data_IF_552847832622
#
_entry.id   IF_552847832622
#
_cell.length_a   1.000
_cell.length_b   1.000
_cell.length_c   1.000
_cell.angle_alpha   90.00
_cell.angle_beta   90.00
_cell.angle_gamma   90.00
#
_symmetry.space_group_name_H-M   'P 1'
#
loop_
_entity.id
_entity.type
_entity.pdbx_description
1 polymer ?
#
# COMPACT_ATOMS: atom_id res chain seq x y z
N UNK A 1 -40.42 -30.22 -3.67
CA UNK A 1 -40.14 -28.94 -2.98
C UNK A 1 -39.09 -29.04 -2.79
N UNK A 2 -38.15 -28.45 -3.82
CA UNK A 2 -36.27 -28.04 -3.22
C UNK A 2 -36.38 -26.95 -2.08
N UNK A 3 -35.55 -27.63 -1.68
CA UNK A 3 -35.30 -26.87 -0.92
C UNK A 3 -34.44 -25.54 -1.19
N UNK A 4 -35.31 -23.71 -0.68
CA UNK A 4 -35.02 -22.61 -0.34
C UNK A 4 -33.76 -22.86 0.60
N UNK A 5 -32.66 -23.13 0.51
CA UNK A 5 -31.11 -22.52 1.23
C UNK A 5 -31.21 -21.19 0.99
N UNK A 6 -31.39 -20.44 1.62
CA UNK A 6 -31.09 -19.18 1.61
C UNK A 6 -29.82 -18.47 1.22
N UNK A 7 -29.30 -18.36 0.13
CA UNK A 7 -28.35 -17.77 -0.19
C UNK A 7 -27.99 -16.16 0.18
N UNK A 8 -27.58 -16.51 1.26
CA UNK A 8 -27.28 -14.75 1.66
C UNK A 8 -26.24 -14.42 1.15
N UNK A 9 -26.05 -13.84 -0.46
CA UNK A 9 -25.51 -12.83 -0.65
C UNK A 9 -24.41 -12.72 0.27
N UNK A 10 -23.52 -12.48 0.98
CA UNK A 10 -23.13 -11.70 1.99
C UNK A 10 -22.74 -10.37 1.44
N UNK A 11 -23.25 -9.14 2.63
CA UNK A 11 -23.77 -8.07 1.80
C UNK A 11 -21.93 -7.27 1.51
N UNK A 12 -20.86 -7.66 1.88
CA UNK A 12 -19.71 -7.50 1.78
C UNK A 12 -18.54 -6.29 0.65
N UNK A 13 -19.76 -6.38 -0.42
CA UNK A 13 -19.37 -6.05 -1.71
C UNK A 13 -19.46 -4.07 -2.14
N UNK A 14 -19.89 -3.35 -0.79
CA UNK A 14 -20.69 -2.24 -0.70
C UNK A 14 -20.10 -1.36 0.42
N UNK A 15 -18.84 -1.44 1.12
CA UNK A 15 -18.86 -0.67 1.98
C UNK A 15 -17.48 0.12 1.84
N UNK A 16 -16.88 0.73 0.70
CA UNK A 16 -15.62 1.56 0.53
C UNK A 16 -15.46 2.62 -0.43
N UNK A 17 -16.66 2.31 -1.41
CA UNK A 17 -16.22 3.37 -2.06
C UNK A 17 -16.82 5.17 -2.12
N UNK A 18 -16.83 5.12 -0.87
CA UNK A 18 -17.23 6.64 -0.65
C UNK A 18 -16.24 7.61 0.56
N UNK A 19 -15.16 6.78 0.75
CA UNK A 19 -14.33 7.47 1.49
C UNK A 19 -12.95 8.02 0.46
N UNK A 20 -12.60 7.23 -0.43
CA UNK A 20 -11.52 7.80 -0.91
C UNK A 20 -11.49 9.50 -1.86
N UNK A 21 -12.72 9.74 -2.14
CA UNK A 21 -12.74 10.97 -2.75
C UNK A 21 -12.85 12.20 -1.49
N UNK A 22 -12.86 11.92 -0.60
CA UNK A 22 -12.72 12.98 0.83
C UNK A 22 -11.26 13.81 0.91
N UNK A 23 -10.30 13.08 0.23
CA UNK A 23 -8.86 12.95 0.78
C UNK A 23 -8.05 13.73 0.02
N UNK A 24 -8.08 14.58 -0.88
CA UNK A 24 -7.27 15.50 -2.33
C UNK A 24 -8.19 16.51 -1.60
N UNK A 25 -8.07 17.61 -0.70
CA UNK A 25 -8.86 19.30 -0.93
C UNK A 25 -8.14 19.68 0.48
N UNK A 26 -7.12 20.78 0.59
CA UNK A 26 -6.96 21.08 1.45
C UNK A 26 -7.32 22.05 2.40
N UNK A 27 -6.72 22.40 3.81
CA UNK A 27 -6.90 23.37 4.30
C UNK A 27 -8.53 23.06 5.10
N UNK A 28 -8.29 23.29 6.67
CA UNK A 28 -8.08 23.91 7.68
C UNK A 28 -8.36 23.29 8.82
N UNK A 29 -7.28 23.63 9.59
CA UNK A 29 -7.51 23.92 11.35
C UNK A 29 -8.11 22.62 12.30
N UNK A 30 -7.06 22.31 12.94
CA UNK A 30 -7.01 21.58 14.23
C UNK A 30 -7.34 22.23 15.54
N UNK A 31 -7.52 22.41 16.26
CA UNK A 31 -7.84 22.72 17.68
C UNK A 31 -8.98 22.16 18.65
N UNK A 32 -8.48 21.38 20.08
CA UNK A 32 -7.34 22.13 20.85
C UNK A 32 -7.50 21.33 22.08
N UNK A 33 -6.23 21.14 22.67
CA UNK A 33 -5.61 20.65 23.72
C UNK A 33 -5.76 19.81 24.44
N UNK A 34 -5.54 18.70 25.23
CA UNK A 34 -5.32 18.83 26.76
C UNK A 34 -4.18 18.21 27.27
N UNK A 35 -3.35 19.26 28.16
CA UNK A 35 -2.26 19.21 28.84
C UNK A 35 -2.34 18.01 29.80
N UNK A 36 -1.22 17.21 30.19
CA UNK A 36 -0.06 17.06 31.68
C UNK A 36 1.12 17.05 31.63
N UNK A 37 1.64 18.24 32.30
CA UNK A 37 3.01 18.29 32.66
C UNK A 37 3.33 17.19 33.49
N UNK A 38 4.85 16.38 33.88
CA UNK A 38 5.52 16.18 34.99
C UNK A 38 6.81 15.52 35.20
N UNK A 39 7.62 16.74 34.97
CA UNK A 39 8.95 16.13 35.91
C UNK A 39 10.33 15.37 35.60
N UNK A 40 11.10 16.37 35.10
CA UNK A 40 12.70 16.29 35.52
C UNK A 40 13.24 15.11 35.96
N UNK A 41 14.17 14.39 36.08
CA UNK A 41 15.70 14.41 36.10
C UNK A 41 16.78 13.77 35.52
N UNK A 42 17.33 14.89 35.87
CA UNK A 42 18.85 14.94 35.72
C UNK A 42 19.89 14.05 36.02
N UNK A 43 21.09 13.49 35.63
CA UNK A 43 22.38 12.98 36.14
C UNK A 43 23.47 12.64 35.49
N UNK A 44 24.32 13.62 36.09
CA UNK A 44 25.30 14.05 35.20
C UNK A 44 25.99 12.56 36.08
N UNK A 45 27.92 12.37 35.20
CA UNK A 45 28.81 12.14 35.51
C UNK A 45 29.77 11.65 34.52
N UNK A 46 31.03 12.18 34.38
CA UNK A 46 31.92 11.71 32.82
C UNK A 46 32.93 10.58 33.46
N UNK A 47 33.66 10.56 32.25
CA UNK A 47 34.74 10.04 31.43
C UNK A 47 35.57 8.48 31.93
N UNK A 48 35.85 8.09 30.90
CA UNK A 48 37.46 8.35 30.83
C UNK A 48 37.84 7.55 29.55
N UNK A 49 37.98 8.58 27.84
CA UNK A 49 39.25 8.51 27.41
C UNK A 49 40.16 7.33 26.70
N UNK A 50 41.24 7.94 25.52
CA UNK A 50 41.55 7.08 24.46
C UNK A 50 40.88 5.51 23.84
N UNK A 51 41.61 5.53 22.98
CA UNK A 51 43.01 5.63 21.66
C UNK A 51 42.29 5.84 20.10
N UNK A 52 43.32 6.88 19.46
CA UNK A 52 43.36 6.44 18.02
C UNK A 52 44.19 5.56 17.40
N UNK A 53 43.16 4.98 16.33
CA UNK A 53 44.88 4.71 14.87
C UNK A 53 43.95 5.38 13.99
N UNK A 54 45.16 5.63 12.86
CA UNK A 54 44.67 6.06 11.90
C UNK A 54 44.60 5.51 10.39
N UNK A 55 44.16 5.97 9.28
CA UNK A 55 44.54 5.22 7.81
C UNK A 55 44.74 4.44 7.63
N UNK A 56 44.13 3.54 6.59
CA UNK A 56 44.36 3.03 5.29
C UNK A 56 43.59 3.66 4.09
N UNK A 57 44.22 4.36 3.33
CA UNK A 57 43.52 5.16 1.74
C UNK A 57 43.68 3.27 0.98
N UNK A 58 42.44 3.41 0.26
CA UNK A 58 42.36 2.48 -1.12
C UNK A 58 41.44 2.98 -1.97
N UNK A 59 41.67 4.01 -2.96
CA UNK A 59 41.35 4.06 -4.13
C UNK A 59 40.37 3.31 -4.68
N UNK A 60 39.75 4.17 -5.42
CA UNK A 60 38.71 4.36 -6.36
C UNK A 60 38.78 2.95 -7.61
N UNK A 61 37.68 2.57 -7.74
CA UNK A 61 37.24 2.08 -8.68
C UNK A 61 36.03 2.89 -9.05
N UNK A 62 36.01 3.65 -9.86
CA UNK A 62 34.87 4.61 -10.28
C UNK A 62 34.49 4.38 -11.69
N UNK A 63 33.40 3.35 -11.79
CA UNK A 63 32.44 2.77 -12.86
C UNK A 63 31.68 3.90 -13.49
N UNK A 64 31.91 4.44 -14.26
CA UNK A 64 31.06 5.69 -15.20
C UNK A 64 29.82 5.03 -15.25
N UNK A 65 29.08 4.89 -14.63
CA UNK A 65 27.18 4.98 -14.41
C UNK A 65 27.16 6.30 -15.20
N UNK A 66 27.24 6.48 -16.27
CA UNK A 66 26.38 7.48 -16.72
C UNK A 66 24.98 7.64 -16.08
N UNK A 67 24.75 8.47 -14.48
CA UNK A 67 23.91 8.68 -14.07
C UNK A 67 23.16 9.69 -14.51
N UNK A 68 21.79 9.31 -15.28
CA UNK A 68 21.24 10.23 -15.27
C UNK A 68 20.54 11.71 -14.27
N UNK A 69 20.66 12.29 -15.22
CA UNK A 69 20.49 13.41 -13.75
C UNK A 69 19.34 13.29 -12.73
N UNK A 70 20.22 13.35 -11.58
CA UNK A 70 19.06 12.78 -10.22
C UNK A 70 17.30 12.90 -10.41
N UNK A 71 16.86 14.43 -11.17
CA UNK A 71 15.90 14.38 -11.23
C UNK A 71 15.24 13.85 -12.51
N UNK A 72 15.81 13.31 -13.50
CA UNK A 72 14.98 12.39 -14.17
C UNK A 72 14.82 11.07 -14.01
N UNK A 73 15.78 10.14 -13.51
CA UNK A 73 15.74 8.91 -12.06
C UNK A 73 14.44 9.09 -11.38
N UNK A 74 14.52 10.37 -9.85
CA UNK A 74 12.87 10.77 -9.42
C UNK A 74 12.00 10.77 -10.11
N UNK A 75 12.05 11.63 -11.32
CA UNK A 75 10.55 11.63 -11.73
C UNK A 75 10.51 9.80 -12.58
N UNK A 76 11.09 8.76 -13.55
CA UNK A 76 10.88 8.14 -13.77
C UNK A 76 10.42 7.03 -12.28
N UNK A 77 10.85 7.04 -11.17
CA UNK A 77 10.74 6.57 -10.24
C UNK A 77 9.04 6.88 -9.57
N UNK A 78 9.15 7.98 -9.92
CA UNK A 78 7.47 8.76 -9.46
C UNK A 78 6.20 8.09 -10.90
N UNK A 79 6.53 8.13 -11.88
CA UNK A 79 5.85 7.12 -13.16
C UNK A 79 5.59 5.67 -12.03
N UNK A 80 6.54 4.64 -11.76
CA UNK A 80 6.49 3.94 -10.92
C UNK A 80 5.90 3.58 -10.17
N UNK A 81 5.67 4.76 -9.37
CA UNK A 81 4.59 4.94 -7.65
C UNK A 81 3.02 5.38 -8.23
N UNK A 82 3.25 5.88 -9.58
CA UNK A 82 1.58 5.93 -10.32
C UNK A 82 1.01 5.13 -11.35
N UNK A 83 1.64 4.28 -10.78
CA UNK A 83 1.44 2.93 -11.63
C UNK A 83 0.87 2.09 -10.26
N UNK A 84 0.45 2.04 -9.56
CA UNK A 84 0.40 1.76 -8.23
C UNK A 84 -0.91 2.55 -8.23
N UNK A 85 -1.48 3.76 -8.21
CA UNK A 85 -2.81 4.44 -8.39
C UNK A 85 -3.61 3.92 -9.55
N UNK A 86 -2.98 3.53 -10.69
CA UNK A 86 -3.34 3.17 -12.08
C UNK A 86 -4.56 1.56 -11.50
N UNK A 87 -3.53 1.02 -10.80
CA UNK A 87 -4.05 -0.60 -10.76
C UNK A 87 -5.51 -0.47 -9.32
N UNK A 88 -5.40 0.55 -8.71
CA UNK A 88 -6.27 0.81 -8.10
C UNK A 88 -7.28 1.57 -8.81
N UNK A 89 -7.23 2.42 -9.53
CA UNK A 89 -8.39 3.02 -10.37
C UNK A 89 -9.31 1.46 -11.20
N UNK A 90 -8.52 0.79 -11.62
CA UNK A 90 -8.80 -0.50 -12.34
C UNK A 90 -9.38 -1.44 -11.34
N UNK A 91 -9.19 -1.52 -10.35
CA UNK A 91 -9.68 -2.16 -9.37
C UNK A 91 -11.43 -1.72 -8.68
N UNK A 92 -11.36 -0.42 -8.72
CA UNK A 92 -12.41 0.37 -8.88
C UNK A 92 -13.78 0.38 -9.65
N UNK A 93 -12.65 0.12 -11.17
CA UNK A 93 -13.57 0.34 -11.76
C UNK A 93 -13.96 -1.25 -12.20
N UNK A 94 -13.69 -2.21 -12.22
CA UNK A 94 -13.69 -3.58 -12.05
C UNK A 94 -14.86 -4.26 -10.65
N UNK A 95 -14.75 -3.99 -9.61
CA UNK A 95 -15.20 -3.63 -8.54
C UNK A 95 -16.80 -3.04 -8.75
N UNK A 96 -17.06 -1.95 -10.10
CA UNK A 96 -18.46 -1.37 -10.16
C UNK A 96 -18.93 -2.83 -11.19
N UNK A 97 -18.17 -3.33 -12.38
CA UNK A 97 -18.43 -4.39 -13.07
C UNK A 97 -19.20 -5.65 -11.91
N UNK A 98 -18.56 -5.64 -11.10
CA UNK A 98 -18.50 -6.88 -10.29
C UNK A 98 -20.05 -7.09 -9.60
N UNK A 99 -20.55 -5.43 -8.73
CA UNK A 99 -21.97 -5.22 -8.26
C UNK A 99 -22.50 -5.17 -9.35
N UNK A 100 -22.67 -5.05 -10.69
CA UNK A 100 -23.28 -5.06 -11.78
C UNK A 100 -23.98 -6.12 -11.93
N UNK A 101 -23.01 -7.27 -12.00
CA UNK A 101 -22.72 -8.82 -12.39
C UNK A 101 -23.94 -9.47 -10.97
N UNK A 102 -23.92 -8.62 -9.66
CA UNK A 102 -24.50 -9.56 -9.08
C UNK A 102 -25.98 -9.29 -9.11
N UNK A 103 -26.66 -8.94 -10.09
CA UNK A 103 -27.55 -8.19 -10.34
C UNK A 103 -28.65 -9.43 -10.99
N UNK A 104 -27.32 -10.15 -11.91
CA UNK A 104 -28.09 -11.14 -13.35
C UNK A 104 -27.90 -12.48 -12.76
N UNK A 105 -27.33 -12.88 -10.82
CA UNK A 105 -26.89 -14.10 -10.44
C UNK A 105 -26.50 -15.68 -11.45
N UNK A 106 -25.21 -14.34 -12.07
CA UNK A 106 -24.44 -15.45 -13.09
C UNK A 106 -23.26 -15.39 -12.33
N UNK A 107 -23.17 -16.50 -11.75
CA UNK A 107 -22.46 -16.72 -10.91
C UNK A 107 -21.25 -17.61 -11.55
N UNK A 108 -21.06 -17.86 -12.67
CA UNK A 108 -19.81 -17.97 -13.66
C UNK A 108 -19.43 -16.60 -13.91
N UNK A 109 -19.87 -15.72 -14.62
CA UNK A 109 -19.64 -14.38 -14.74
C UNK A 109 -18.86 -13.58 -13.52
N UNK A 110 -19.30 -13.88 -12.51
CA UNK A 110 -19.16 -13.29 -11.13
C UNK A 110 -17.54 -13.20 -10.87
N UNK A 111 -17.40 -15.50 -11.05
CA UNK A 111 -16.12 -15.63 -10.55
C UNK A 111 -14.86 -14.83 -12.15
N UNK A 112 -15.03 -15.12 -12.69
CA UNK A 112 -14.07 -14.27 -13.71
C UNK A 112 -13.80 -12.75 -13.54
N UNK A 113 -14.70 -12.38 -12.92
CA UNK A 113 -14.65 -10.54 -13.09
C UNK A 113 -13.76 -11.20 -11.40
N UNK A 114 -13.40 -11.75 -11.02
CA UNK A 114 -12.89 -11.90 -9.35
C UNK A 114 -11.52 -12.16 -9.75
N UNK A 115 -11.65 -13.02 -10.69
CA UNK A 115 -9.97 -13.09 -11.76
C UNK A 115 -9.18 -12.06 -11.94
N UNK A 116 -10.10 -11.13 -12.38
CA UNK A 116 -9.75 -9.72 -12.77
C UNK A 116 -9.70 -8.49 -11.64
N UNK A 117 -10.30 -8.92 -10.64
CA UNK A 117 -10.20 -8.27 -9.39
C UNK A 117 -8.52 -9.05 -9.30
N UNK A 118 -8.17 -9.91 -9.14
CA UNK A 118 -6.88 -10.39 -8.85
C UNK A 118 -6.04 -9.99 -9.58
N UNK A 119 -6.14 -9.91 -10.84
CA UNK A 119 -5.13 -9.29 -11.20
C UNK A 119 -4.83 -7.77 -11.47
N UNK A 120 -5.93 -6.87 -10.75
CA UNK A 120 -5.30 -6.10 -10.55
C UNK A 120 -4.03 -5.41 -9.10
N UNK A 121 -3.15 -6.46 -8.46
CA UNK A 121 -2.67 -6.42 -8.01
C UNK A 121 -0.80 -6.60 -8.39
N UNK A 122 -0.94 -6.60 -10.17
CA UNK A 122 0.21 -6.53 -10.89
C UNK A 122 1.14 -5.26 -10.37
N UNK A 123 0.82 -4.55 -10.81
CA UNK A 123 1.58 -3.05 -10.25
C UNK A 123 1.61 -3.09 -8.76
N UNK A 124 1.25 -3.49 -8.06
CA UNK A 124 1.90 -3.62 -6.94
C UNK A 124 2.93 -4.78 -6.20
N UNK A 125 2.69 -5.87 -7.02
CA UNK A 125 3.65 -6.94 -7.24
C UNK A 125 4.85 -6.77 -7.95
N UNK A 126 4.93 -5.67 -9.11
CA UNK A 126 6.04 -5.30 -9.93
C UNK A 126 6.77 -4.39 -8.91
N UNK A 127 6.30 -3.19 -8.92
CA UNK A 127 6.39 -2.54 -7.77
C UNK A 127 7.56 -2.59 -6.14
N UNK A 128 6.85 -3.55 -5.73
CA UNK A 128 7.39 -4.42 -4.21
C UNK A 128 9.05 -4.99 -4.88
N UNK A 129 9.34 -5.43 -5.72
CA UNK A 129 10.46 -6.14 -6.51
C UNK A 129 11.69 -4.89 -7.10
N UNK A 130 11.44 -3.73 -7.21
CA UNK A 130 11.69 -2.39 -8.21
C UNK A 130 13.15 -2.44 -7.33
N UNK A 131 14.19 -2.83 -7.69
CA UNK A 131 15.44 -2.51 -7.78
C UNK A 131 16.28 -1.21 -8.21
N UNK A 132 15.56 -0.72 -9.65
CA UNK A 132 16.07 0.68 -9.36
C UNK A 132 15.55 1.64 -8.70
N UNK A 133 16.09 1.98 -7.64
CA UNK A 133 15.98 3.34 -6.44
C UNK A 133 16.64 4.24 -6.36
N UNK A 134 16.34 5.50 -6.49
CA UNK A 134 17.28 7.23 -6.80
C UNK A 134 17.53 7.28 -5.26
N UNK A 135 18.88 7.36 -5.16
CA UNK A 135 19.51 8.04 -4.43
C UNK A 135 19.05 8.81 -3.38
N UNK A 136 18.80 8.66 -1.98
CA UNK A 136 17.91 9.73 -0.79
C UNK A 136 16.27 8.70 -0.83
N UNK A 137 16.16 7.81 -1.75
CA UNK A 137 14.73 7.48 -1.38
C UNK A 137 14.69 6.07 -0.86
N UNK A 138 15.63 5.43 -0.66
CA UNK A 138 15.54 4.43 0.06
C UNK A 138 15.32 3.93 0.82
N UNK A 139 15.14 4.65 2.39
CA UNK A 139 13.74 4.33 3.21
C UNK A 139 12.46 4.52 2.90
N UNK A 140 12.16 5.44 2.33
CA UNK A 140 10.97 5.43 2.22
C UNK A 140 10.19 4.31 0.93
N UNK A 141 11.47 3.71 0.33
CA UNK A 141 10.91 3.18 -1.23
C UNK A 141 10.59 1.96 -0.32
N UNK A 142 11.42 1.26 0.69
CA UNK A 142 11.42 -0.22 1.33
C UNK A 142 10.32 0.06 2.21
N UNK A 143 9.93 0.99 2.84
CA UNK A 143 8.30 0.89 3.38
C UNK A 143 7.54 0.55 2.33
N UNK A 144 7.57 1.62 1.17
CA UNK A 144 6.23 1.24 0.29
C UNK A 144 5.95 0.28 -0.70
N UNK A 145 7.30 -0.16 -0.93
CA UNK A 145 7.78 -1.80 -1.23
C UNK A 145 7.19 -2.96 -0.53
N UNK A 146 6.90 -3.00 0.60
CA UNK A 146 6.72 -3.85 1.42
C UNK A 146 5.29 -3.43 1.81
N UNK A 147 4.86 -2.11 1.73
CA UNK A 147 3.06 -1.85 1.85
C UNK A 147 2.51 -2.65 0.22
N UNK A 148 3.32 -2.35 -0.68
CA UNK A 148 3.07 -3.35 -2.10
C UNK A 148 2.76 -4.47 -1.67
N UNK A 149 3.67 -5.45 -1.40
CA UNK A 149 3.51 -6.92 -1.25
C UNK A 149 2.52 -7.48 -0.48
N UNK A 150 2.36 -6.19 0.72
CA UNK A 150 1.33 -6.74 1.55
C UNK A 150 0.22 -6.59 0.89
N UNK A 151 -0.29 -5.47 0.45
CA UNK A 151 -1.64 -4.80 -0.45
C UNK A 151 -1.70 -6.40 -1.31
N UNK A 152 -0.76 -6.34 -2.35
CA UNK A 152 -0.69 -7.55 -3.37
C UNK A 152 -1.32 -9.41 -2.75
N UNK A 153 -0.40 -9.28 -1.77
CA UNK A 153 -0.72 -10.29 -1.22
C UNK A 153 -2.20 -10.80 -0.22
N UNK A 154 -2.93 -9.32 0.16
CA UNK A 154 -4.68 -9.01 0.63
C UNK A 154 -5.07 -8.97 -0.34
N UNK A 155 -4.65 -8.65 -1.69
CA UNK A 155 -5.49 -9.18 -2.52
C UNK A 155 -6.04 -10.37 -3.40
N UNK A 156 -5.06 -11.01 -3.04
CA UNK A 156 -5.36 -13.04 -3.18
C UNK A 156 -6.74 -13.62 -2.25
N UNK A 157 -6.14 -12.90 -0.98
CA UNK A 157 -7.02 -13.30 0.03
C UNK A 157 -8.41 -12.75 0.18
N UNK A 158 -8.49 -11.51 -0.05
CA UNK A 158 -9.97 -10.93 -0.72
C UNK A 158 -10.52 -11.83 -1.58
N UNK A 159 -9.92 -11.83 -2.74
CA UNK A 159 -10.40 -12.30 -3.98
C UNK A 159 -11.01 -14.54 -3.52
N UNK A 160 -10.04 -15.29 -2.77
CA UNK A 160 -10.22 -16.20 -2.12
C UNK A 160 -11.66 -16.39 -1.52
N UNK A 161 -12.11 -14.99 -0.60
CA UNK A 161 -12.88 -15.05 0.42
C UNK A 161 -14.68 -14.31 -0.80
N UNK A 162 -14.02 -13.62 -1.68
CA UNK A 162 -14.90 -13.48 -2.69
C UNK A 162 -15.50 -14.52 -3.62
N UNK A 163 -14.24 -15.61 -3.92
CA UNK A 163 -15.06 -16.89 -4.50
C UNK A 163 -15.69 -17.96 -3.28
N UNK A 164 -15.11 -18.23 -2.64
CA UNK A 164 -15.99 -19.04 -1.30
C UNK A 164 -17.33 -18.41 -1.22
N UNK A 165 -17.16 -17.29 -1.21
CA UNK A 165 -18.70 -16.62 -0.76
C UNK A 165 -19.45 -17.00 -1.88
N UNK A 166 -19.22 -16.37 -3.26
CA UNK A 166 -19.78 -16.90 -4.70
C UNK A 166 -20.09 -18.72 -5.00
N UNK A 167 -19.38 -19.48 -4.32
CA UNK A 167 -19.49 -20.67 -4.48
C UNK A 167 -20.59 -21.59 -2.68
N UNK A 168 -21.11 -20.42 -1.81
CA UNK A 168 -21.81 -20.59 -1.14
C UNK A 168 -20.99 -21.21 0.16
N UNK A 169 -19.42 -21.17 0.09
CA UNK A 169 -18.70 -21.89 1.62
C UNK A 169 -17.74 -20.54 2.34
N UNK A 170 -17.66 -21.29 3.44
CA UNK A 170 -16.84 -20.02 4.14
C UNK A 170 -15.24 -19.74 3.94
N UNK A 171 -14.90 -18.85 4.59
CA UNK A 171 -13.48 -18.66 4.04
C UNK A 171 -12.80 -17.95 5.62
N UNK A 172 -11.75 -18.72 6.19
CA UNK A 172 -10.99 -18.26 7.34
C UNK A 172 -11.17 -16.75 7.47
N UNK A 173 -10.82 -15.84 6.72
CA UNK A 173 -10.47 -14.71 6.45
C UNK A 173 -11.75 -14.05 6.68
N UNK A 174 -12.98 -14.38 6.55
CA UNK A 174 -13.97 -13.41 6.29
C UNK A 174 -14.36 -12.60 7.33
N UNK A 175 -14.07 -13.08 8.52
CA UNK A 175 -14.21 -12.18 10.08
C UNK A 175 -13.62 -10.87 10.01
N UNK A 176 -11.74 -10.64 9.20
CA UNK A 176 -10.76 -9.86 9.52
C UNK A 176 -10.99 -9.37 8.48
N UNK A 177 -11.39 -9.43 7.07
CA UNK A 177 -10.99 -9.23 6.14
C UNK A 177 -11.09 -7.73 5.67
N UNK A 178 -12.81 -6.75 6.08
CA UNK A 178 -12.96 -5.63 6.10
C UNK A 178 -11.59 -4.67 7.17
N UNK A 179 -11.50 -5.06 8.10
CA UNK A 179 -10.02 -4.52 8.91
C UNK A 179 -9.18 -4.79 7.73
N UNK A 180 -8.35 -6.05 7.42
CA UNK A 180 -7.47 -6.64 6.57
C UNK A 180 -7.42 -5.31 5.38
N UNK A 181 -8.41 -5.12 4.68
CA UNK A 181 -8.63 -4.03 4.07
C UNK A 181 -8.19 -2.98 4.14
N UNK A 182 -8.96 -2.78 5.38
CA UNK A 182 -8.81 -1.00 6.08
C UNK A 182 -7.14 -0.67 6.30
N UNK A 183 -6.58 -1.75 7.27
CA UNK A 183 -5.42 -1.23 7.47
C UNK A 183 -3.79 -1.29 6.74
N UNK A 184 -4.62 -2.67 5.53
CA UNK A 184 -3.67 -2.53 4.36
C UNK A 184 -3.58 -1.12 3.08
N UNK A 185 -4.86 -0.66 2.62
CA UNK A 185 -5.23 0.28 2.37
C UNK A 185 -4.26 1.92 2.91
N UNK A 186 -4.74 1.13 4.19
CA UNK A 186 -4.06 2.85 4.99
C UNK A 186 -2.35 2.83 4.82
N UNK A 187 -1.68 2.19 5.23
CA UNK A 187 -0.48 1.60 5.09
C UNK A 187 0.18 1.91 3.72
N UNK A 188 -0.75 1.42 3.15
CA UNK A 188 -0.14 1.61 1.80
C UNK A 188 0.06 3.29 1.31
N UNK A 189 -1.33 3.90 1.76
CA UNK A 189 -1.11 5.47 1.47
C UNK A 189 -0.26 6.05 2.13
N UNK A 190 -0.36 5.69 3.49
CA UNK A 190 0.75 6.59 4.04
C UNK A 190 2.74 6.53 3.59
N UNK A 191 2.66 5.11 2.75
CA UNK A 191 4.10 4.76 2.18
C UNK A 191 4.11 5.42 1.10
N UNK A 192 2.73 5.72 0.41
CA UNK A 192 3.11 6.63 -0.97
C UNK A 192 3.34 8.42 -0.69
N UNK A 193 2.59 8.92 0.66
CA UNK A 193 2.91 10.20 1.15
C UNK A 193 4.45 10.23 1.04
N UNK A 194 4.74 9.30 2.71
CA UNK A 194 6.31 9.26 2.23
C UNK A 194 7.53 9.38 1.78
N UNK A 195 7.15 8.72 0.39
CA UNK A 195 7.97 8.55 -0.74
C UNK A 195 7.79 10.11 -1.32
N UNK A 196 6.62 10.27 -1.60
CA UNK A 196 6.29 11.51 -2.44
C UNK A 196 6.78 13.11 -1.75
N UNK A 197 7.11 12.73 -0.52
CA UNK A 197 7.64 13.75 0.60
C UNK A 197 9.07 13.78 0.47
N UNK A 198 9.32 12.47 0.41
CA UNK A 198 11.11 12.50 0.68
C UNK A 198 11.78 12.59 -1.09
N UNK A 199 10.76 12.54 -2.11
CA UNK A 199 10.76 13.32 -3.79
C UNK A 199 11.01 14.34 -3.96
N UNK A 200 9.99 15.23 -3.50
CA UNK A 200 10.18 16.66 -2.97
C UNK A 200 10.90 17.42 -2.43
N UNK A 201 12.08 16.89 -1.36
CA UNK A 201 12.64 17.30 -0.63
C UNK A 201 14.23 17.23 -1.43
N UNK A 202 14.38 16.38 -2.84
CA UNK A 202 15.04 16.03 -3.81
C UNK A 202 15.40 17.39 -4.67
N UNK A 203 14.09 17.99 -5.31
CA UNK A 203 13.87 18.70 -6.18
C UNK A 203 14.36 20.07 -5.76
#
# INVERSE_FOLDING_TARGET
>A
MLKLKTRVIPAIAAAMALSMLAGCGGKDKAADATEATTTLAETTTEATAAEETEAEETTKAEEEATEAPAGDAVAEYLEEVDSLNKGAEEFVTIMLEFMQQGQTEDVDAMLETVEKIRGTKQPFVDFSVLESVPEGLEESHERLAKAAADYAAFMDVYCDVLTAGLNGEEHEATATIEQDMTDTTTELSEAMIAVQEAADALQ
#
